data_IF_252785055443
#
_entry.id   IF_252785055443
#
_cell.length_a   1.000
_cell.length_b   1.000
_cell.length_c   1.000
_cell.angle_alpha   90.00
_cell.angle_beta   90.00
_cell.angle_gamma   90.00
#
_symmetry.space_group_name_H-M   'P 1'
#
loop_
_entity.id
_entity.type
_entity.pdbx_description
1 polymer ?
#
# COMPACT_ATOMS: atom_id res chain seq x y z
N UNK A 1 -26.37 -12.94 -13.93
CA UNK A 1 -25.76 -12.18 -12.70
C UNK A 1 -25.33 -13.00 -11.61
N UNK A 2 -24.18 -11.86 -11.42
CA UNK A 2 -23.28 -12.29 -10.27
C UNK A 2 -24.25 -12.55 -8.90
N UNK A 3 -23.80 -13.70 -7.86
CA UNK A 3 -24.33 -12.82 -6.71
C UNK A 3 -23.10 -12.63 -5.72
N UNK A 4 -23.40 -10.96 -5.17
CA UNK A 4 -22.99 -10.52 -3.80
C UNK A 4 -23.34 -10.87 -2.98
N UNK A 5 -22.43 -11.36 -2.08
CA UNK A 5 -22.26 -11.92 -0.65
C UNK A 5 -21.78 -11.19 0.11
N UNK A 6 -22.14 -10.17 1.26
CA UNK A 6 -21.69 -8.78 2.02
C UNK A 6 -21.55 -10.01 3.15
N UNK A 7 -19.82 -9.79 3.31
CA UNK A 7 -19.28 -10.56 4.89
C UNK A 7 -18.62 -9.14 5.36
N UNK A 8 -18.79 -8.99 6.48
CA UNK A 8 -18.10 -8.12 7.30
C UNK A 8 -17.34 -9.01 8.92
N UNK A 9 -15.63 -8.27 8.56
CA UNK A 9 -15.07 -9.14 9.39
C UNK A 9 -13.45 -8.21 9.38
N UNK A 10 -12.85 -8.68 10.42
CA UNK A 10 -11.46 -7.77 10.68
C UNK A 10 -10.08 -9.13 10.47
N UNK A 11 -9.60 -8.57 9.60
CA UNK A 11 -8.07 -9.07 9.04
C UNK A 11 -7.28 -9.66 9.85
N UNK A 12 -7.20 -9.42 11.25
CA UNK A 12 -6.78 -9.06 12.30
C UNK A 12 -6.95 -10.99 13.26
N UNK A 13 -8.55 -10.96 12.92
CA UNK A 13 -9.41 -12.22 13.24
C UNK A 13 -8.50 -13.41 11.89
N UNK A 14 -7.93 -13.83 12.61
CA UNK A 14 -7.09 -15.10 11.90
C UNK A 14 -8.16 -16.71 11.91
N UNK A 15 -8.99 -16.72 12.88
CA UNK A 15 -9.53 -18.04 12.77
C UNK A 15 -10.92 -17.93 11.94
N UNK A 16 -11.25 -16.28 11.55
CA UNK A 16 -12.41 -15.85 11.04
C UNK A 16 -11.91 -16.27 9.49
N UNK A 17 -10.65 -15.53 9.11
CA UNK A 17 -10.17 -15.44 7.69
C UNK A 17 -10.49 -17.16 7.53
N UNK A 18 -9.44 -17.95 8.30
CA UNK A 18 -9.54 -19.14 7.64
C UNK A 18 -10.84 -19.87 7.79
N UNK A 19 -11.79 -19.22 8.58
CA UNK A 19 -13.10 -20.34 8.35
C UNK A 19 -14.35 -19.66 7.00
N UNK A 20 -13.71 -18.40 7.40
CA UNK A 20 -14.81 -17.91 5.98
C UNK A 20 -13.93 -17.84 4.41
N UNK A 21 -12.33 -18.35 4.27
CA UNK A 21 -12.00 -18.78 3.00
C UNK A 21 -12.34 -20.32 2.91
N UNK A 22 -12.22 -20.97 3.86
CA UNK A 22 -12.51 -22.45 3.95
C UNK A 22 -13.71 -22.58 3.31
N UNK A 23 -15.01 -21.88 3.80
CA UNK A 23 -16.26 -22.23 3.55
C UNK A 23 -17.04 -21.43 2.04
N UNK A 24 -16.04 -20.34 1.56
CA UNK A 24 -16.61 -19.53 0.56
C UNK A 24 -15.91 -20.59 -0.95
N UNK A 25 -15.18 -21.54 -0.35
CA UNK A 25 -13.95 -21.96 -1.46
C UNK A 25 -13.46 -20.89 -2.34
N UNK A 26 -12.93 -19.68 -1.82
CA UNK A 26 -12.58 -18.82 -3.31
C UNK A 26 -11.32 -19.23 -3.59
N UNK A 27 -11.74 -18.83 -5.34
CA UNK A 27 -10.83 -19.07 -6.49
C UNK A 27 -9.85 -17.89 -6.19
N UNK A 28 -10.04 -17.07 -6.41
CA UNK A 28 -9.63 -15.40 -6.23
C UNK A 28 -9.64 -14.14 -5.35
N UNK A 29 -8.62 -14.18 -5.19
CA UNK A 29 -8.11 -12.89 -3.68
C UNK A 29 -7.94 -11.89 -4.81
N UNK A 30 -8.74 -10.43 -4.23
CA UNK A 30 -8.04 -9.25 -4.48
C UNK A 30 -8.35 -8.41 -3.32
N UNK A 31 -6.76 -8.35 -2.26
CA UNK A 31 -6.63 -7.32 -1.11
C UNK A 31 -5.87 -6.57 -1.45
N UNK A 32 -7.27 -5.61 -1.01
CA UNK A 32 -7.30 -4.29 -1.03
C UNK A 32 -7.22 -3.29 0.17
N UNK A 33 -7.56 -4.21 1.37
CA UNK A 33 -7.87 -3.97 2.52
C UNK A 33 -6.47 -3.61 3.30
N UNK A 34 -6.24 -2.06 3.75
CA UNK A 34 -5.48 -1.43 4.40
C UNK A 34 -5.43 -0.22 4.95
N UNK A 35 -5.10 0.28 6.19
CA UNK A 35 -4.93 1.84 6.49
C UNK A 35 -4.16 2.61 5.76
N UNK A 36 -4.31 3.65 4.59
CA UNK A 36 -3.47 4.07 3.87
C UNK A 36 -3.10 5.83 4.15
N UNK A 37 -3.78 6.94 5.53
CA UNK A 37 -3.91 7.68 5.50
C UNK A 37 -2.33 7.71 5.97
N UNK A 38 -1.28 8.71 5.37
CA UNK A 38 -0.03 8.76 6.29
C UNK A 38 0.12 9.11 7.22
N UNK A 39 -0.49 10.30 7.72
CA UNK A 39 -0.41 11.24 8.78
C UNK A 39 -1.12 10.63 9.98
N UNK A 40 -2.06 10.03 9.96
CA UNK A 40 -2.69 9.12 10.90
C UNK A 40 -1.86 8.09 11.23
N UNK A 41 -0.88 7.56 10.05
CA UNK A 41 -0.69 6.04 10.54
C UNK A 41 0.74 6.60 11.51
N UNK A 42 1.83 6.99 10.84
CA UNK A 42 2.88 7.46 11.58
C UNK A 42 2.20 8.10 13.17
N UNK A 43 1.02 8.48 13.79
CA UNK A 43 0.57 8.71 15.19
C UNK A 43 -0.02 7.43 15.91
N UNK A 44 0.02 6.39 14.68
CA UNK A 44 -1.21 5.01 15.39
C UNK A 44 0.04 3.48 14.71
N UNK A 45 0.98 3.87 14.89
CA UNK A 45 2.27 2.89 14.37
C UNK A 45 1.54 1.31 14.36
N UNK A 46 1.75 0.99 15.74
CA UNK A 46 1.02 -0.22 16.47
C UNK A 46 0.01 -0.70 15.18
N UNK A 47 -1.47 -0.32 15.45
CA UNK A 47 -2.28 -0.39 14.68
C UNK A 47 -2.17 -0.66 12.84
N UNK A 48 -1.36 0.41 12.55
CA UNK A 48 -1.29 -0.07 11.04
C UNK A 48 -0.50 -1.36 10.92
N UNK A 49 0.80 -1.93 12.06
CA UNK A 49 1.52 -3.21 11.27
C UNK A 49 0.48 -4.36 11.99
N UNK A 50 -0.57 -3.86 12.96
CA UNK A 50 -1.68 -5.34 13.47
C UNK A 50 -2.45 -5.32 12.00
N UNK A 51 -2.85 -4.38 11.43
CA UNK A 51 -4.17 -4.29 10.31
C UNK A 51 -2.60 -4.47 9.22
N UNK A 52 -2.30 -4.20 8.51
CA UNK A 52 -1.49 -4.21 7.02
C UNK A 52 -0.36 -5.44 7.34
N UNK A 53 0.21 -5.70 8.10
CA UNK A 53 1.46 -6.93 7.88
C UNK A 53 0.76 -8.12 8.56
N UNK A 54 -0.21 -7.84 9.76
CA UNK A 54 -0.42 -9.19 10.48
C UNK A 54 -1.55 -9.70 9.33
N UNK A 55 -2.45 -8.65 9.59
CA UNK A 55 -3.78 -8.65 8.83
C UNK A 55 -3.51 -9.36 7.36
N UNK A 56 -2.36 -8.76 6.80
CA UNK A 56 -2.16 -9.66 5.69
C UNK A 56 -1.27 -10.80 5.75
N UNK A 57 -1.04 -11.23 6.40
CA UNK A 57 -0.14 -12.12 6.56
C UNK A 57 -1.35 -13.85 7.22
N UNK A 58 -2.10 -12.97 7.99
CA UNK A 58 -3.52 -14.18 8.32
C UNK A 58 -4.37 -14.46 7.01
N UNK A 59 -4.19 -13.56 6.00
CA UNK A 59 -5.53 -13.67 4.82
C UNK A 59 -4.40 -14.70 3.88
N UNK A 60 -2.94 -14.35 3.73
CA UNK A 60 -2.21 -15.04 2.70
C UNK A 60 -1.77 -16.49 3.30
N UNK A 61 -1.92 -16.70 4.87
CA UNK A 61 -2.14 -18.35 5.52
C UNK A 61 -3.21 -18.96 5.44
N UNK A 62 -4.49 -18.40 5.30
CA UNK A 62 -5.92 -18.68 5.11
C UNK A 62 -5.66 -19.04 3.15
N UNK A 63 -5.45 -18.39 2.58
CA UNK A 63 -5.45 -18.88 1.28
C UNK A 63 -4.70 -19.54 0.53
N UNK A 64 -3.38 -20.34 1.44
CA UNK A 64 -2.81 -20.91 1.48
C UNK A 64 -3.44 -22.24 1.40
N UNK A 65 -4.02 -22.39 3.03
CA UNK A 65 -4.61 -23.50 3.16
C UNK A 65 -5.80 -23.81 2.79
N UNK A 66 -6.51 -22.77 1.97
CA UNK A 66 -7.93 -22.85 1.37
C UNK A 66 -7.11 -23.33 -0.27
N UNK A 67 -6.29 -23.34 -0.66
CA UNK A 67 -5.78 -23.39 -1.67
C UNK A 67 -6.18 -22.54 -2.69
N UNK A 68 -6.25 -21.38 -2.58
CA UNK A 68 -6.63 -20.15 -3.65
C UNK A 68 -5.87 -20.01 -4.59
N UNK A 69 -6.51 -19.89 -5.89
CA UNK A 69 -5.75 -20.64 -7.36
C UNK A 69 -5.09 -19.16 -7.30
N UNK A 70 -5.68 -18.15 -7.09
CA UNK A 70 -5.10 -16.74 -7.46
C UNK A 70 -5.40 -15.31 -6.27
N UNK A 71 -4.10 -15.02 -5.68
CA UNK A 71 -3.89 -13.86 -5.15
C UNK A 71 -3.13 -12.62 -5.34
N UNK A 72 -4.14 -11.37 -5.22
CA UNK A 72 -3.36 -10.14 -5.62
C UNK A 72 -3.25 -8.85 -4.53
N UNK A 73 -2.61 -8.58 -4.28
CA UNK A 73 -2.17 -7.58 -3.48
C UNK A 73 -1.95 -6.09 -3.71
N UNK A 74 -2.72 -5.48 -3.69
CA UNK A 74 -2.74 -4.09 -3.73
C UNK A 74 -1.52 -3.46 -2.94
N UNK A 75 -0.68 -2.54 -4.00
CA UNK A 75 0.33 -1.98 -3.13
C UNK A 75 0.57 -0.74 -3.88
N UNK A 76 1.57 -0.03 -3.37
CA UNK A 76 1.63 1.58 -3.81
C UNK A 76 3.27 2.28 -3.98
N UNK A 77 3.44 2.89 -4.24
CA UNK A 77 4.43 3.15 -5.02
C UNK A 77 5.24 3.90 -3.35
N UNK A 78 4.52 3.93 -2.57
CA UNK A 78 5.26 4.66 -0.54
C UNK A 78 6.05 3.77 -0.13
N UNK A 79 5.48 1.73 -0.87
CA UNK A 79 6.43 0.70 -0.54
C UNK A 79 7.62 0.82 -0.97
N UNK A 80 8.20 1.65 -2.05
CA UNK A 80 9.38 1.76 -2.57
C UNK A 80 10.14 2.56 -1.70
N UNK A 81 11.12 2.04 -1.10
CA UNK A 81 11.93 2.93 -0.33
C UNK A 81 11.23 3.51 0.74
N UNK A 82 10.92 3.22 1.54
CA UNK A 82 9.64 3.70 2.85
C UNK A 82 10.00 4.78 3.33
N UNK A 83 9.81 5.82 3.74
CA UNK A 83 9.74 6.57 4.56
C UNK A 83 9.29 7.09 5.40
N UNK A 84 7.65 6.18 5.31
CA UNK A 84 6.82 6.28 6.27
C UNK A 84 6.62 5.31 7.02
N UNK A 85 6.18 4.87 8.21
CA UNK A 85 5.48 3.42 8.56
C UNK A 85 3.88 3.47 7.77
N UNK A 86 3.05 3.64 7.24
CA UNK A 86 2.26 3.66 6.00
C UNK A 86 3.44 2.38 4.99
N UNK A 87 4.39 2.82 4.23
CA UNK A 87 5.15 3.00 3.09
C UNK A 87 6.10 1.49 3.66
N UNK A 88 6.59 1.51 5.03
CA UNK A 88 6.96 0.33 5.23
C UNK A 88 5.91 -0.76 5.73
N UNK A 89 4.89 -0.85 5.98
CA UNK A 89 3.82 -1.52 6.40
C UNK A 89 3.41 -2.60 4.78
N UNK A 90 3.61 -1.65 3.66
CA UNK A 90 2.96 -1.81 2.35
C UNK A 90 4.20 -2.89 1.66
N UNK A 91 5.46 -2.04 2.17
CA UNK A 91 6.76 -3.11 1.71
C UNK A 91 6.92 -4.55 2.20
N UNK A 92 6.50 -4.61 3.89
CA UNK A 92 6.50 -6.03 4.63
C UNK A 92 5.74 -6.68 3.80
N UNK A 93 4.14 -6.23 3.59
CA UNK A 93 3.44 -6.94 3.40
C UNK A 93 3.60 -7.50 1.48
N UNK A 94 4.48 -6.85 0.75
CA UNK A 94 4.60 -7.44 -0.47
C UNK A 94 5.67 -8.76 -0.15
N UNK A 95 6.75 -8.11 1.10
CA UNK A 95 7.72 -9.34 1.14
C UNK A 95 6.94 -10.90 1.75
N UNK A 96 5.77 -10.19 2.86
CA UNK A 96 4.99 -11.79 3.10
C UNK A 96 4.44 -12.16 1.76
N UNK A 97 4.03 -11.87 0.74
CA UNK A 97 3.23 -12.46 -0.57
C UNK A 97 3.92 -13.08 -1.19
N UNK A 98 5.72 -12.83 -1.38
CA UNK A 98 6.08 -13.44 -1.78
C UNK A 98 7.12 -14.71 -1.46
N UNK A 99 7.35 -14.68 -0.41
CA UNK A 99 7.22 -15.72 0.86
C UNK A 99 6.26 -16.64 1.04
N UNK A 100 4.88 -16.35 0.97
CA UNK A 100 3.56 -17.18 0.70
C UNK A 100 3.59 -17.54 -1.02
N UNK A 101 3.83 -17.10 -1.97
CA UNK A 101 4.46 -17.46 -3.08
C UNK A 101 5.26 -18.73 -3.17
N UNK A 102 6.31 -18.79 -2.49
CA UNK A 102 7.45 -19.41 -2.19
C UNK A 102 6.95 -20.91 -1.53
N UNK A 103 6.26 -20.70 -0.70
CA UNK A 103 5.74 -21.99 0.06
C UNK A 103 4.52 -22.49 -0.62
N UNK A 104 3.50 -21.58 -1.09
CA UNK A 104 2.43 -22.38 -2.08
C UNK A 104 3.28 -23.32 -3.38
N UNK A 105 4.52 -22.33 -4.04
CA UNK A 105 5.06 -23.87 -5.02
C UNK A 105 5.69 -24.98 -4.27
N UNK A 106 6.77 -24.93 -2.98
CA UNK A 106 7.11 -26.17 -2.20
C UNK A 106 5.67 -26.90 -1.79
N UNK A 107 4.65 -26.05 -1.40
CA UNK A 107 3.65 -27.21 -1.04
C UNK A 107 2.64 -28.10 -2.32
N UNK A 108 3.49 -27.69 -3.32
CA UNK A 108 2.72 -28.11 -4.63
C UNK A 108 1.41 -27.61 -5.56
N UNK A 109 1.13 -26.56 -5.02
CA UNK A 109 -0.17 -25.90 -5.32
C UNK A 109 -0.17 -24.81 -6.62
N UNK A 110 -1.01 -25.31 -7.25
CA UNK A 110 -1.43 -24.24 -8.69
C UNK A 110 -1.61 -23.19 -8.54
N UNK A 111 -1.04 -21.96 -7.74
CA UNK A 111 -1.31 -21.03 -6.76
C UNK A 111 -0.78 -19.95 -7.75
N UNK A 112 -1.55 -18.72 -8.35
CA UNK A 112 -0.56 -17.36 -8.44
C UNK A 112 -0.42 -16.47 -7.30
N UNK A 113 0.45 -16.01 -6.46
CA UNK A 113 0.78 -14.92 -5.49
C UNK A 113 1.32 -14.18 -6.04
N UNK A 114 0.64 -12.22 -6.76
CA UNK A 114 1.32 -11.31 -6.93
C UNK A 114 0.89 -10.45 -6.31
N UNK A 115 1.83 -9.54 -6.86
CA UNK A 115 1.31 -7.95 -6.03
C UNK A 115 1.05 -7.29 -7.27
N UNK A 116 0.46 -5.69 -7.52
CA UNK A 116 0.27 -4.89 -7.97
C UNK A 116 0.82 -3.52 -7.50
N UNK A 117 1.71 -2.49 -7.81
CA UNK A 117 2.07 -1.25 -7.37
C UNK A 117 1.82 -0.18 -8.33
N UNK A 118 1.03 1.19 -7.86
CA UNK A 118 0.66 1.98 -8.27
C UNK A 118 0.53 3.14 -7.60
N UNK A 119 0.15 4.15 -8.43
CA UNK A 119 0.71 5.91 -7.25
C UNK A 119 -0.70 6.15 -6.90
N UNK A 120 -1.38 7.60 -6.89
CA UNK A 120 -2.56 7.57 -6.00
C UNK A 120 -3.52 7.28 -7.56
N UNK A 121 -4.68 7.47 -6.87
CA UNK A 121 -5.89 7.33 -7.64
C UNK A 121 -7.32 8.40 -6.73
N UNK A 122 -7.28 9.15 -7.93
CA UNK A 122 -7.95 10.35 -8.15
C UNK A 122 -9.45 9.94 -7.77
N UNK A 123 -9.67 11.04 -6.79
CA UNK A 123 -10.95 10.93 -6.13
C UNK A 123 -11.20 9.89 -5.28
N UNK A 124 -10.01 9.11 -4.37
CA UNK A 124 -10.14 8.01 -3.70
C UNK A 124 -10.13 8.64 -2.12
N UNK A 125 -11.40 8.10 -1.08
CA UNK A 125 -11.72 8.91 -0.02
C UNK A 125 -10.14 9.15 0.69
N UNK A 126 -10.57 10.51 0.88
CA UNK A 126 -9.17 11.49 1.64
C UNK A 126 -8.03 11.50 1.05
N UNK A 127 -8.16 11.45 -0.27
CA UNK A 127 -7.37 12.05 -1.06
C UNK A 127 -7.36 13.28 -1.57
N UNK A 128 -6.14 14.26 -2.38
CA UNK A 128 -5.75 15.58 -2.33
C UNK A 128 -7.13 16.63 -3.48
N UNK A 129 -7.27 15.32 -4.31
CA UNK A 129 -8.66 16.47 -5.07
C UNK A 129 -9.93 16.28 -4.33
N UNK A 130 -10.50 15.26 -3.35
CA UNK A 130 -11.88 15.85 -2.41
C UNK A 130 -11.42 16.83 -1.35
N UNK A 131 -9.88 16.81 -1.07
CA UNK A 131 -9.79 18.00 0.02
C UNK A 131 -9.54 19.43 -0.71
N UNK A 132 -9.99 19.49 -1.79
CA UNK A 132 -9.31 20.85 -2.69
C UNK A 132 -10.70 21.20 -3.10
N UNK A 133 -11.89 20.08 -3.19
CA UNK A 133 -12.66 20.77 -3.82
C UNK A 133 -12.98 21.18 -2.40
N UNK A 134 -13.64 20.66 -1.42
CA UNK A 134 -13.85 21.15 0.20
C UNK A 134 -13.68 22.01 0.64
N UNK A 135 -12.45 22.20 0.17
CA UNK A 135 -11.78 24.07 0.71
C UNK A 135 -12.16 25.15 -0.18
N UNK A 136 -12.33 24.47 -1.60
CA UNK A 136 -12.84 25.27 -2.03
C UNK A 136 -14.78 25.96 -2.11
N UNK A 137 -15.02 25.44 -1.91
CA UNK A 137 -16.15 25.18 -1.70
C UNK A 137 -16.31 25.96 -0.32
N UNK A 138 -15.76 25.95 0.83
CA UNK A 138 -15.83 26.97 1.84
C UNK A 138 -14.86 27.94 1.67
N UNK A 139 -14.52 28.52 0.76
CA UNK A 139 -13.92 29.78 0.70
C UNK A 139 -12.91 29.94 0.71
N UNK A 140 -12.03 28.90 0.41
CA UNK A 140 -10.61 28.35 0.92
C UNK A 140 -9.87 28.90 2.19
N UNK A 141 -8.53 28.98 2.39
CA UNK A 141 -7.51 28.45 1.33
C UNK A 141 -7.45 27.32 0.85
N UNK A 142 -6.93 26.89 -0.06
CA UNK A 142 -6.45 25.53 -1.05
C UNK A 142 -5.07 25.26 0.08
N UNK A 143 -5.14 24.47 0.48
CA UNK A 143 -3.58 24.12 1.09
C UNK A 143 -2.60 22.97 0.71
N UNK A 144 -1.30 23.53 0.29
CA UNK A 144 -0.88 22.39 -0.92
C UNK A 144 0.78 22.53 0.20
N UNK A 145 1.15 21.15 0.51
CA UNK A 145 2.24 20.55 1.43
C UNK A 145 3.79 21.52 0.53
N UNK A 146 3.54 21.15 -0.64
CA UNK A 146 4.89 22.07 -1.15
C UNK A 146 5.05 22.47 -2.41
N UNK A 147 5.17 23.69 -3.07
CA UNK A 147 5.41 24.01 -4.58
C UNK A 147 5.91 22.80 -5.63
N UNK A 148 6.61 22.21 -5.17
CA UNK A 148 7.40 21.39 -6.08
C UNK A 148 6.69 19.99 -5.81
N UNK A 149 5.84 19.58 -5.37
CA UNK A 149 5.28 18.46 -5.05
C UNK A 149 4.79 17.98 -6.20
N UNK A 150 5.06 16.55 -6.54
CA UNK A 150 4.54 16.11 -7.77
C UNK A 150 4.29 14.16 -7.39
N UNK A 151 2.84 13.93 -8.17
CA UNK A 151 2.59 12.57 -8.01
C UNK A 151 2.03 12.25 -9.28
N UNK A 152 1.85 11.00 -9.26
CA UNK A 152 1.45 9.99 -10.78
C UNK A 152 -0.17 9.77 -10.09
N UNK A 153 -0.82 10.09 -10.99
CA UNK A 153 -1.95 9.76 -10.68
C UNK A 153 -2.66 8.99 -11.95
N UNK A 154 -3.64 8.19 -11.66
CA UNK A 154 -4.95 7.34 -12.68
C UNK A 154 -6.12 7.55 -11.58
N UNK A 155 -7.34 7.53 -12.73
CA UNK A 155 -8.59 7.10 -12.53
C UNK A 155 -9.20 5.93 -11.57
N UNK A 156 -9.91 5.78 -11.08
CA UNK A 156 -10.34 4.42 -9.96
C UNK A 156 -11.04 3.28 -11.09
N UNK A 157 -11.79 3.72 -12.01
CA UNK A 157 -12.19 2.73 -13.52
C UNK A 157 -10.71 2.28 -14.26
N UNK A 158 -9.83 2.67 -14.35
CA UNK A 158 -8.58 2.48 -14.94
C UNK A 158 -8.22 1.92 -14.13
N UNK A 159 -7.28 1.99 -12.66
CA UNK A 159 -6.61 1.20 -11.69
C UNK A 159 -7.32 0.17 -11.60
N UNK A 160 -8.83 -0.07 -11.17
CA UNK A 160 -9.41 -1.49 -11.38
C UNK A 160 -9.35 -2.10 -12.31
N UNK A 161 -9.68 -1.67 -14.05
CA UNK A 161 -9.64 -2.70 -15.14
C UNK A 161 -8.09 -3.03 -15.21
N UNK A 162 -6.99 -1.95 -15.19
CA UNK A 162 -5.58 -3.17 -15.05
C UNK A 162 -5.76 -4.20 -13.68
N UNK A 163 -5.73 -3.48 -12.70
CA UNK A 163 -5.54 -4.27 -11.66
C UNK A 163 -6.28 -5.61 -11.73
N UNK A 164 -7.53 -5.98 -12.73
CA UNK A 164 -8.03 -7.37 -12.64
C UNK A 164 -7.41 -7.78 -14.08
N UNK A 165 -6.89 -7.40 -14.78
CA UNK A 165 -6.00 -7.60 -15.71
C UNK A 165 -5.05 -8.91 -15.40
N UNK A 166 -4.19 -7.53 -14.57
CA UNK A 166 -2.99 -7.92 -13.73
C UNK A 166 -3.20 -9.33 -12.92
N UNK A 167 -4.35 -9.54 -12.48
CA UNK A 167 -5.18 -10.67 -11.68
C UNK A 167 -5.25 -12.06 -13.14
N UNK A 168 -5.62 -11.61 -14.15
CA UNK A 168 -6.00 -12.71 -15.12
C UNK A 168 -4.72 -12.78 -15.40
N UNK A 169 -3.50 -11.98 -16.23
CA UNK A 169 -2.04 -12.56 -16.80
C UNK A 169 -1.47 -12.69 -15.34
N UNK A 170 -1.30 -12.04 -14.64
CA UNK A 170 -0.34 -12.16 -13.49
C UNK A 170 0.39 -14.12 -13.05
N UNK A 171 1.29 -14.12 -12.48
CA UNK A 171 2.08 -14.83 -12.29
C UNK A 171 2.85 -15.01 -11.13
N UNK A 172 2.91 -16.30 -10.33
CA UNK A 172 3.37 -16.91 -8.99
C UNK A 172 4.80 -15.96 -8.77
N UNK A 173 5.02 -14.91 -7.52
CA UNK A 173 6.18 -14.40 -6.95
C UNK A 173 6.82 -13.31 -7.73
N UNK A 174 5.39 -12.88 -9.04
CA UNK A 174 5.85 -11.59 -9.77
C UNK A 174 5.30 -10.21 -8.90
N UNK A 175 5.98 -9.32 -9.20
CA UNK A 175 5.87 -7.77 -8.87
C UNK A 175 5.28 -7.07 -10.16
N UNK A 176 4.05 -6.36 -10.23
CA UNK A 176 3.66 -5.67 -11.48
C UNK A 176 3.36 -4.22 -11.01
N UNK A 177 3.97 -3.21 -11.70
CA UNK A 177 3.27 -1.75 -12.00
C UNK A 177 2.31 -1.98 -13.10
N UNK A 178 1.49 -0.24 -12.52
CA UNK A 178 0.40 -0.09 -13.64
C UNK A 178 1.57 1.17 -14.08
N UNK A 179 1.72 1.12 -15.26
CA UNK A 179 1.79 2.59 -16.29
C UNK A 179 1.35 4.01 -15.50
N UNK A 180 1.79 5.00 -14.84
CA UNK A 180 0.91 5.96 -14.67
C UNK A 180 1.10 7.03 -15.32
N UNK A 181 1.77 7.28 -16.53
CA UNK A 181 2.14 8.21 -17.54
C UNK A 181 3.09 8.85 -16.61
N UNK A 182 3.01 10.21 -16.91
CA UNK A 182 3.70 11.94 -16.87
C UNK A 182 2.85 12.15 -14.86
N UNK A 183 4.34 12.41 -14.17
CA UNK A 183 3.38 13.25 -12.64
C UNK A 183 2.99 14.50 -12.71
N UNK A 184 2.19 14.88 -11.70
CA UNK A 184 0.96 16.32 -11.66
C UNK A 184 1.94 17.04 -10.94
N UNK A 185 2.08 17.95 -10.94
CA UNK A 185 2.66 19.15 -10.06
C UNK A 185 1.29 19.52 -8.74
N UNK A 186 1.53 18.97 -7.88
CA UNK A 186 0.05 19.45 -7.00
C UNK A 186 -0.71 21.12 -7.27
N UNK A 187 0.42 21.76 -7.07
CA UNK A 187 -0.23 22.90 -7.17
C UNK A 187 -0.75 23.53 -8.49
N UNK A 188 -0.16 22.78 -9.59
CA UNK A 188 -0.83 22.84 -10.97
C UNK A 188 -2.49 22.14 -11.07
N UNK A 189 -2.45 21.07 -10.42
CA UNK A 189 -3.65 20.31 -10.04
C UNK A 189 -4.97 21.57 -9.00
N UNK A 190 -4.06 22.07 -8.03
CA UNK A 190 -5.09 23.21 -7.34
C UNK A 190 -5.77 24.19 -7.63
N UNK A 191 -4.72 24.63 -8.37
CA UNK A 191 -4.61 25.71 -9.27
C UNK A 191 -6.26 25.57 -10.81
N UNK A 192 -6.30 24.24 -11.04
CA UNK A 192 -6.99 24.18 -12.12
C UNK A 192 -7.94 23.93 -11.49
N UNK A 193 -8.13 23.60 -10.27
CA UNK A 193 -9.11 22.54 -9.29
C UNK A 193 -10.22 24.37 -9.19
N UNK A 194 -9.52 25.01 -8.50
CA UNK A 194 -10.32 26.68 -8.82
C UNK A 194 -10.38 27.04 -9.97
N UNK A 195 -9.97 27.18 -10.82
CA UNK A 195 -10.52 27.58 -12.30
C UNK A 195 -11.44 26.63 -12.80
N UNK A 196 -11.61 25.20 -12.61
CA UNK A 196 -13.08 24.19 -12.94
C UNK A 196 -14.38 24.36 -12.11
N UNK A 197 -13.99 25.35 -11.36
CA UNK A 197 -14.94 26.06 -9.90
C UNK A 197 -15.67 27.40 -10.23
N UNK A 198 -14.65 28.13 -11.53
CA UNK A 198 -15.76 29.31 -11.98
C UNK A 198 -14.67 30.34 -11.03
N UNK A 199 -13.53 30.16 -10.03
CA UNK A 199 -12.96 31.27 -9.39
C UNK A 199 -11.49 30.89 -10.25
N UNK A 200 -10.97 32.35 -9.71
CA UNK A 200 -9.61 32.80 -10.04
C UNK A 200 -8.75 32.38 -8.75
N UNK A 201 -7.64 31.67 -9.61
CA UNK A 201 -6.23 31.47 -8.14
C UNK A 201 -5.87 32.64 -7.62
N UNK A 202 -5.06 32.64 -6.73
CA UNK A 202 -4.78 34.15 -6.08
C UNK A 202 -5.72 35.26 -5.89
N UNK A 203 -6.77 35.41 -6.47
CA UNK A 203 -7.60 36.17 -6.88
C UNK A 203 -8.91 36.20 -5.88
N UNK A 204 -9.56 35.21 -6.37
CA UNK A 204 -10.61 34.28 -5.54
C UNK A 204 -10.86 33.53 -4.33
N UNK A 205 -9.83 32.73 -4.49
CA UNK A 205 -9.44 31.01 -3.59
C UNK A 205 -7.44 31.56 -3.33
N UNK A 206 -7.45 31.98 -1.95
CA UNK A 206 -5.94 31.64 -2.09
C UNK A 206 -5.09 30.18 -2.51
N UNK A 207 -3.70 30.14 -2.51
CA UNK A 207 -3.17 28.87 -2.31
C UNK A 207 -2.26 28.97 -0.91
N UNK A 208 -2.16 28.28 -0.12
CA UNK A 208 -1.03 28.54 0.64
C UNK A 208 0.05 26.72 1.16
N UNK A 209 1.04 27.58 0.90
CA UNK A 209 1.74 25.90 0.97
C UNK A 209 2.03 26.34 2.91
N UNK A 210 1.80 24.83 3.30
CA UNK A 210 2.02 24.26 4.80
C UNK A 210 3.00 23.83 4.89
N UNK A 211 4.28 23.38 4.43
CA UNK A 211 5.16 22.60 4.57
C UNK A 211 5.42 20.72 4.08
N UNK A 212 6.13 20.56 4.37
CA UNK A 212 5.73 18.96 4.27
C UNK A 212 5.34 18.21 5.62
N UNK A 213 4.54 16.88 5.64
CA UNK A 213 4.10 15.89 6.80
C UNK A 213 4.98 15.72 6.70
N UNK A 214 5.05 15.05 8.38
CA UNK A 214 5.82 13.74 8.55
C UNK A 214 5.60 12.47 7.70
N UNK A 215 6.36 12.19 6.79
CA UNK A 215 6.47 10.66 6.45
C UNK A 215 6.45 11.26 5.19
N UNK A 216 5.66 12.01 4.39
CA UNK A 216 5.64 12.89 3.42
C UNK A 216 6.89 12.83 2.48
N UNK A 217 7.25 12.36 0.98
CA UNK A 217 8.60 13.20 -0.20
C UNK A 217 8.07 14.05 -1.10
N UNK A 218 8.86 14.45 -1.67
CA UNK A 218 8.17 15.71 -3.05
C UNK A 218 8.00 14.37 -3.80
N UNK A 219 8.88 13.75 -3.89
CA UNK A 219 8.29 12.91 -5.29
C UNK A 219 8.31 11.01 -4.60
N UNK A 220 7.66 10.35 -5.54
CA UNK A 220 7.12 8.59 -5.19
C UNK A 220 7.97 8.16 -5.94
N UNK A 221 8.72 7.49 -5.94
CA UNK A 221 9.31 6.25 -6.81
C UNK A 221 8.72 5.37 -7.30
N UNK A 222 8.71 4.91 -8.02
CA UNK A 222 7.28 3.50 -8.57
C UNK A 222 7.89 2.14 -8.31
N UNK A 223 9.16 2.31 -8.59
CA UNK A 223 10.19 1.08 -8.95
C UNK A 223 11.61 1.45 -8.07
N UNK A 224 12.25 0.52 -7.29
CA UNK A 224 13.88 0.30 -7.16
C UNK A 224 14.53 0.27 -8.43
N UNK A 225 15.53 0.98 -8.78
CA UNK A 225 16.37 1.14 -9.46
C UNK A 225 16.87 -0.52 -10.25
N UNK A 226 16.80 -1.70 -9.26
CA UNK A 226 17.38 -2.80 -9.73
C UNK A 226 16.06 -3.58 -10.20
N UNK A 227 15.00 -3.19 -10.12
CA UNK A 227 13.29 -3.89 -10.59
C UNK A 227 13.47 -4.12 -11.97
N UNK A 228 14.15 -3.06 -12.60
CA UNK A 228 14.43 -3.24 -14.10
C UNK A 228 12.67 -3.41 -14.51
N UNK A 229 11.90 -2.64 -14.91
CA UNK A 229 10.74 -2.70 -15.78
C UNK A 229 10.53 -3.20 -17.08
N UNK A 230 10.05 -4.25 -17.03
CA UNK A 230 9.79 -5.00 -18.27
C UNK A 230 8.17 -4.69 -18.95
N UNK A 231 8.14 -4.83 -20.18
CA UNK A 231 6.84 -4.71 -20.75
C UNK A 231 6.30 -5.72 -20.71
N UNK A 232 4.70 -6.00 -20.55
CA UNK A 232 4.07 -7.39 -20.80
C UNK A 232 3.24 -7.28 -22.17
N UNK A 233 2.49 -7.81 -22.32
CA UNK A 233 1.41 -7.95 -23.75
C UNK A 233 0.35 -6.97 -23.34
N UNK A 234 0.36 -6.56 -21.84
CA UNK A 234 -0.42 -5.40 -21.97
C UNK A 234 0.21 -3.79 -21.59
N UNK A 235 0.33 -2.84 -22.90
CA UNK A 235 0.91 -1.92 -22.72
C UNK A 235 0.86 -1.06 -21.46
N UNK A 236 0.05 -1.23 -20.72
CA UNK A 236 -0.07 -0.20 -19.06
C UNK A 236 0.26 -1.32 -18.32
N UNK A 237 0.96 -2.76 -18.05
CA UNK A 237 0.92 -3.11 -17.13
C UNK A 237 2.75 -3.85 -17.13
N UNK A 238 3.25 -3.20 -16.32
CA UNK A 238 4.86 -3.62 -16.44
C UNK A 238 5.41 -4.61 -15.58
N UNK A 239 6.07 -5.46 -16.01
CA UNK A 239 6.41 -6.37 -14.99
C UNK A 239 7.85 -5.75 -13.92
N UNK A 240 8.10 -6.55 -12.80
CA UNK A 240 9.47 -5.99 -11.95
C UNK A 240 9.83 -7.29 -12.03
N UNK A 241 11.38 -6.99 -12.01
CA UNK A 241 12.43 -8.29 -11.79
C UNK A 241 12.23 -8.04 -9.91
N UNK A 242 12.03 -9.55 -9.39
CA UNK A 242 11.69 -9.46 -8.13
C UNK A 242 12.98 -9.40 -7.80
N UNK A 243 13.18 -8.73 -5.96
CA UNK A 243 14.58 -8.54 -5.70
C UNK A 243 14.17 -9.15 -3.80
N UNK A 244 15.21 -10.31 -3.81
CA UNK A 244 15.01 -11.23 -3.08
C UNK A 244 15.71 -10.78 -1.54
N UNK A 245 16.81 -9.70 -1.38
CA UNK A 245 17.28 -8.96 -0.43
C UNK A 245 16.49 -7.80 -0.49
N UNK A 246 15.94 -7.22 1.02
CA UNK A 246 15.15 -6.26 1.70
C UNK A 246 14.92 -5.67 3.05
N UNK A 247 15.38 -7.03 3.32
CA UNK A 247 15.86 -5.86 5.16
C UNK A 247 17.56 -5.85 5.62
N UNK A 248 17.39 -4.78 6.66
CA UNK A 248 19.26 -4.55 6.54
C UNK A 248 19.04 -5.25 7.79
N UNK A 249 19.91 -6.61 8.27
CA UNK A 249 20.53 -6.52 9.11
C UNK A 249 19.37 -7.85 10.13
N UNK A 250 18.39 -8.35 9.43
CA UNK A 250 17.37 -9.17 9.61
C UNK A 250 16.86 -10.02 8.67
N UNK A 251 15.89 -10.87 8.28
CA UNK A 251 15.34 -11.33 7.91
C UNK A 251 13.66 -11.47 7.81
N UNK A 252 12.85 -11.35 7.33
CA UNK A 252 11.53 -11.53 7.04
C UNK A 252 11.02 -11.51 8.87
N UNK A 253 11.46 -13.39 8.54
CA UNK A 253 10.74 -14.30 9.93
C UNK A 253 11.12 -13.36 11.31
N UNK A 254 12.42 -12.93 11.28
CA UNK A 254 13.17 -12.32 12.73
C UNK A 254 12.33 -10.96 12.88
N UNK A 255 11.84 -10.29 11.78
CA UNK A 255 11.42 -9.05 11.80
C UNK A 255 9.88 -9.33 12.33
N UNK A 256 9.20 -10.37 11.88
CA UNK A 256 7.83 -10.28 12.24
C UNK A 256 7.62 -10.98 13.81
N UNK A 257 8.82 -11.68 14.22
CA UNK A 257 8.53 -12.43 15.29
C UNK A 257 8.92 -10.90 16.43
N UNK A 258 10.13 -10.54 15.85
CA UNK A 258 10.07 -9.03 16.58
C UNK A 258 9.01 -7.95 17.40
N UNK A 259 8.16 -8.09 15.74
CA UNK A 259 7.27 -7.09 15.90
C UNK A 259 5.77 -7.43 16.64
N UNK A 260 5.72 -8.79 16.52
CA UNK A 260 4.13 -9.57 17.30
C UNK A 260 4.28 -9.20 18.96
N UNK A 261 4.89 -9.28 19.16
CA UNK A 261 4.66 -8.91 20.56
C UNK A 261 4.54 -7.06 21.42
N UNK A 262 4.81 -6.48 20.67
CA UNK A 262 4.29 -5.22 20.33
C UNK A 262 2.93 -4.90 19.83
N UNK A 263 2.31 -5.60 18.91
CA UNK A 263 1.26 -5.38 18.58
C UNK A 263 0.29 -6.37 19.17
N UNK A 264 0.24 -7.94 19.79
CA UNK A 264 -0.01 -8.51 20.28
C UNK A 264 0.35 -9.10 22.08
N UNK A 265 -0.81 -8.90 22.48
CA UNK A 265 -0.54 -9.37 23.98
C UNK A 265 0.30 -10.96 24.32
N UNK A 266 1.45 -11.36 24.71
CA UNK A 266 2.56 -12.16 25.00
C UNK A 266 2.67 -12.15 26.90
N UNK A 267 2.40 -12.59 27.57
CA UNK A 267 2.89 -12.83 29.02
C UNK A 267 4.10 -13.20 28.70
N UNK A 268 4.35 -12.55 29.83
CA UNK A 268 6.64 -12.18 30.26
C UNK A 268 7.29 -10.99 28.89
N UNK A 269 5.96 -10.34 28.16
CA UNK A 269 6.71 -9.19 27.46
C UNK A 269 5.69 -7.94 27.73
N UNK A 270 5.36 -8.35 28.56
CA UNK A 270 4.19 -7.11 29.06
C UNK A 270 4.83 -5.55 28.66
N UNK A 271 5.73 -5.59 29.34
CA UNK A 271 6.82 -4.08 28.99
C UNK A 271 6.92 -3.54 27.48
N UNK A 272 6.32 -4.29 26.35
CA UNK A 272 6.85 -3.88 24.91
C UNK A 272 5.69 -3.77 24.43
N UNK A 273 4.53 -4.46 24.83
CA UNK A 273 3.13 -4.57 24.41
C UNK A 273 2.86 -2.75 23.90
N UNK A 274 2.20 -2.46 22.95
CA UNK A 274 1.84 -1.58 22.09
C UNK A 274 2.81 0.03 22.73
N UNK A 275 4.35 -0.35 22.38
CA UNK A 275 5.16 0.15 22.89
C UNK A 275 5.86 0.57 21.24
N UNK A 276 4.70 1.89 21.19
CA UNK A 276 5.47 2.63 19.64
C UNK A 276 6.93 3.19 19.09
N UNK A 277 7.55 3.77 20.42
CA UNK A 277 8.43 3.80 19.81
C UNK A 277 9.23 2.59 19.62
N UNK A 278 9.51 1.53 20.47
CA UNK A 278 10.07 0.26 19.60
C UNK A 278 9.79 0.01 18.75
N UNK A 279 8.24 -0.06 18.53
CA UNK A 279 8.56 -0.90 17.15
C UNK A 279 8.78 0.11 15.78
N UNK A 280 8.55 1.79 16.11
CA UNK A 280 9.26 2.58 15.25
C UNK A 280 10.79 2.53 14.92
N UNK A 281 11.34 2.07 15.99
CA UNK A 281 12.73 2.11 16.12
C UNK A 281 13.40 0.77 15.02
N UNK A 282 12.22 -0.67 15.54
CA UNK A 282 12.75 -1.72 14.96
C UNK A 282 12.64 -1.80 13.08
N UNK A 283 11.70 -0.83 12.93
CA UNK A 283 11.15 -0.68 11.61
C UNK A 283 12.49 -0.11 10.85
N UNK A 284 12.85 1.37 11.71
CA UNK A 284 13.84 2.08 10.79
C UNK A 284 15.12 1.29 10.99
N UNK A 285 15.46 0.43 11.76
CA UNK A 285 16.99 -0.23 11.84
C UNK A 285 16.37 -1.35 10.67
N UNK A 286 15.55 -1.93 10.70
CA UNK A 286 15.28 -2.79 9.37
C UNK A 286 15.32 -2.44 7.64
N UNK A 287 14.52 -1.53 7.80
CA UNK A 287 14.12 -1.03 6.39
C UNK A 287 14.55 0.61 5.89
N UNK A 288 14.83 1.58 6.77
CA UNK A 288 14.60 2.95 6.18
C UNK A 288 16.50 2.39 5.79
N UNK A 289 16.99 3.16 4.71
CA UNK A 289 17.92 3.66 4.81
C UNK A 289 18.41 4.84 5.23
N UNK A 290 19.89 4.86 5.77
CA UNK A 290 20.56 5.98 6.48
C UNK A 290 19.97 7.30 5.65
N UNK A 291 19.68 7.90 5.97
CA UNK A 291 20.49 9.44 5.17
C UNK A 291 21.57 9.72 5.08
N UNK A 292 22.59 9.62 3.66
CA UNK A 292 23.66 9.81 3.78
C UNK A 292 23.51 11.84 4.25
N UNK A 293 24.07 11.67 5.55
CA UNK A 293 24.41 13.03 6.18
C UNK A 293 25.42 14.17 5.23
#
# INVERSE_FOLDING_TARGET
KATIVPIIGELKDKEYMDYILSKLKCDVIFHCAAYKHVPLMEENPVAVIENNVFGTKNILDAAIKAKVSKFVLISTDKAVNPVSIYGASKMISEKLLLDAALKAKELGLDSDFMFVRFGNVLGSRGSVLPLFMSQIQTGGPVTVTDKNMQRYFMTIPEACSLVLKTGGVGKNGFSYLLDMGEPIKILEMAEQCIKFSGLEPYKDIDIVITGLRKGERLDEPLWLEEENPQQTEYPKILKLTTIKESFKNTTLDELIKALYPICYFVSGKENIYRNKELLVDIIKNAIYQQEAK
#
